data_IF_762371842735
#
_entry.id   IF_762371842735
#
_cell.length_a   1.000
_cell.length_b   1.000
_cell.length_c   1.000
_cell.angle_alpha   90.00
_cell.angle_beta   90.00
_cell.angle_gamma   90.00
#
_symmetry.space_group_name_H-M   'P 1'
#
loop_
_entity.id
_entity.type
_entity.pdbx_description
1 polymer ?
#
# COMPACT_ATOMS: atom_id res chain seq x y z
N UNK A 1 -7.38 -22.48 1.56
CA UNK A 1 -7.43 -20.39 1.52
C UNK A 1 -7.89 -20.12 0.51
N UNK A 2 -9.06 -20.00 0.56
CA UNK A 2 -10.13 -19.21 -0.32
C UNK A 2 -10.33 -17.38 0.01
N UNK A 3 -8.73 -16.60 0.39
CA UNK A 3 -8.81 -15.42 0.47
C UNK A 3 -9.66 -14.76 -1.42
N UNK A 4 -10.85 -14.37 -1.03
CA UNK A 4 -11.72 -13.79 -1.84
C UNK A 4 -11.53 -11.93 -1.86
N UNK A 5 -10.32 -11.67 -2.90
CA UNK A 5 -10.20 -10.16 -3.17
C UNK A 5 -11.42 -9.31 -2.92
N UNK A 6 -11.47 -8.31 -2.31
CA UNK A 6 -12.38 -7.53 -2.44
C UNK A 6 -12.54 -6.06 -2.91
N UNK A 7 -12.95 -6.21 -4.38
CA UNK A 7 -13.11 -5.20 -5.50
C UNK A 7 -13.34 -3.98 -5.43
N UNK A 8 -13.89 -2.82 -5.85
CA UNK A 8 -14.51 -2.16 -5.45
C UNK A 8 -15.04 -2.13 -7.30
N UNK A 9 -16.64 -2.34 -6.87
CA UNK A 9 -17.74 -2.51 -8.18
C UNK A 9 -17.98 -1.35 -8.47
N UNK A 10 -17.54 0.37 -7.67
CA UNK A 10 -18.16 1.10 -7.81
C UNK A 10 -17.36 2.02 -9.09
N UNK A 11 -18.04 2.20 -10.12
CA UNK A 11 -17.54 2.66 -11.12
C UNK A 11 -17.65 4.36 -10.80
N UNK A 12 -15.89 4.82 -11.49
CA UNK A 12 -15.56 6.23 -11.22
C UNK A 12 -16.15 7.40 -11.64
N UNK A 13 -17.81 7.31 -12.25
CA UNK A 13 -18.80 7.80 -12.40
C UNK A 13 -20.47 6.96 -12.17
N UNK A 14 -21.13 7.32 -11.71
CA UNK A 14 -22.66 6.51 -11.56
C UNK A 14 -22.69 6.60 -10.02
N UNK A 15 -24.08 5.76 -9.84
CA UNK A 15 -24.19 5.67 -8.53
C UNK A 15 -23.26 4.63 -7.63
N UNK A 16 -22.78 5.46 -6.30
CA UNK A 16 -22.62 4.08 -5.56
C UNK A 16 -23.36 3.05 -5.08
N UNK A 17 -22.81 1.86 -5.12
CA UNK A 17 -23.46 0.35 -4.54
C UNK A 17 -22.70 0.48 -3.22
N UNK A 18 -23.38 0.56 -2.02
CA UNK A 18 -22.88 -0.33 -0.66
C UNK A 18 -22.13 -1.09 -0.65
N UNK A 19 -21.01 -1.50 -0.14
CA UNK A 19 -20.74 -2.35 -0.03
C UNK A 19 -21.34 -3.01 1.70
N UNK A 20 -21.36 -4.31 1.67
CA UNK A 20 -22.01 -4.94 2.60
C UNK A 20 -21.11 -4.76 4.19
N UNK A 21 -21.58 -4.27 5.27
CA UNK A 21 -20.48 -3.75 6.35
C UNK A 21 -19.06 -4.56 7.02
N UNK A 22 -19.55 -5.72 6.88
CA UNK A 22 -18.54 -6.91 7.14
C UNK A 22 -17.49 -6.38 6.18
N UNK A 23 -17.62 -6.32 4.76
CA UNK A 23 -17.12 -6.08 3.31
C UNK A 23 -16.56 -5.23 3.46
N UNK A 24 -17.22 -3.82 3.75
CA UNK A 24 -16.87 -2.58 3.93
C UNK A 24 -15.56 -2.40 4.73
N UNK A 25 -15.36 -3.04 5.47
CA UNK A 25 -14.63 -2.87 7.22
C UNK A 25 -13.45 -3.59 6.12
N UNK A 26 -13.10 -4.39 5.94
CA UNK A 26 -12.12 -5.08 5.08
C UNK A 26 -11.40 -4.11 3.63
N UNK A 27 -12.62 -3.97 3.06
CA UNK A 27 -12.08 -2.97 2.40
C UNK A 27 -11.38 -1.87 2.79
N UNK A 28 -11.26 -1.22 3.72
CA UNK A 28 -10.48 -0.29 4.38
C UNK A 28 -9.10 -0.77 4.58
N UNK A 29 -8.67 -1.56 4.87
CA UNK A 29 -8.05 -2.38 5.05
C UNK A 29 -6.72 -1.96 3.60
N UNK A 30 -7.20 -1.75 2.40
CA UNK A 30 -6.62 -1.86 1.20
C UNK A 30 -6.02 -0.31 1.38
N UNK A 31 -6.37 0.97 2.44
CA UNK A 31 -6.46 2.17 1.93
C UNK A 31 -4.83 2.40 2.81
N UNK A 32 -4.13 1.37 3.62
CA UNK A 32 -3.03 0.82 4.33
C UNK A 32 -2.29 0.94 3.29
N UNK A 33 -2.10 -0.28 2.83
CA UNK A 33 -1.27 -0.82 1.82
C UNK A 33 -1.00 0.10 0.60
N UNK A 34 -2.45 0.76 0.18
CA UNK A 34 -2.15 1.80 -1.06
C UNK A 34 -1.38 2.94 -0.46
N UNK A 35 -1.09 3.72 0.61
CA UNK A 35 -0.49 4.77 1.41
C UNK A 35 1.12 4.16 1.45
N UNK A 36 1.27 3.22 1.76
CA UNK A 36 2.70 2.54 1.84
C UNK A 36 3.49 2.73 0.84
N UNK A 37 2.23 1.89 -0.46
CA UNK A 37 2.99 1.59 -1.40
C UNK A 37 3.42 3.27 -2.63
N UNK A 38 2.09 4.36 -2.47
CA UNK A 38 2.62 5.79 -3.37
C UNK A 38 3.75 6.03 -2.14
N UNK A 39 3.63 6.04 -0.98
CA UNK A 39 4.78 6.74 -0.36
C UNK A 39 6.40 6.13 -0.45
N UNK A 40 6.61 4.95 -0.49
CA UNK A 40 7.48 4.09 -0.91
C UNK A 40 7.98 4.45 -2.60
N UNK A 41 6.79 4.55 -3.84
CA UNK A 41 7.10 4.87 -4.65
C UNK A 41 7.87 6.55 -4.71
N UNK A 42 7.03 7.83 -4.07
CA UNK A 42 7.28 9.22 -4.31
C UNK A 42 8.33 9.54 -3.12
N UNK A 43 8.42 8.85 -1.82
CA UNK A 43 9.33 9.76 -0.98
C UNK A 43 10.22 8.84 -0.87
N UNK A 44 10.99 6.95 -1.01
CA UNK A 44 11.78 6.47 -0.79
C UNK A 44 12.25 5.33 -1.57
N UNK A 45 12.06 5.81 -2.87
CA UNK A 45 13.05 5.57 -3.95
C UNK A 45 12.60 5.09 -5.08
N UNK A 46 11.26 4.38 -4.94
CA UNK A 46 10.90 3.18 -5.54
C UNK A 46 10.59 3.22 -7.06
N UNK A 47 10.35 4.32 -7.63
CA UNK A 47 10.32 4.62 -8.55
C UNK A 47 11.70 5.11 -9.42
N UNK A 48 12.86 5.51 -8.63
CA UNK A 48 14.22 5.59 -9.07
C UNK A 48 15.14 4.24 -8.88
N UNK A 49 14.71 3.34 -9.03
CA UNK A 49 15.77 2.22 -9.13
C UNK A 49 16.82 2.10 -9.81
N UNK A 50 18.03 2.40 -9.32
CA UNK A 50 18.90 2.12 -10.38
C UNK A 50 19.98 1.18 -9.82
N UNK A 51 19.78 -0.34 -9.99
CA UNK A 51 20.58 -1.12 -9.85
C UNK A 51 19.64 -2.06 -10.75
N UNK A 52 20.93 -3.16 -11.27
CA UNK A 52 20.41 -4.54 -11.95
C UNK A 52 20.47 -5.58 -11.10
N UNK A 53 19.43 -6.22 -11.37
CA UNK A 53 18.91 -7.70 -10.56
C UNK A 53 18.10 -7.54 -10.13
N UNK A 54 17.16 -8.92 -10.03
CA UNK A 54 15.91 -9.15 -8.69
C UNK A 54 16.25 -8.60 -7.15
N UNK A 55 17.46 -9.51 -6.78
CA UNK A 55 17.40 -9.66 -5.41
C UNK A 55 18.00 -7.74 -4.94
N UNK A 56 19.29 -7.05 -5.79
CA UNK A 56 19.33 -6.01 -5.47
C UNK A 56 18.56 -4.88 -5.65
N UNK A 57 16.96 -4.78 -6.85
CA UNK A 57 15.93 -4.14 -6.61
C UNK A 57 15.09 -4.72 -5.40
N UNK A 58 14.81 -5.71 -4.47
CA UNK A 58 14.48 -6.03 -3.82
C UNK A 58 14.67 -5.58 -2.73
N UNK A 59 16.42 -6.05 -2.72
CA UNK A 59 16.99 -5.02 -1.36
C UNK A 59 16.42 -3.52 -0.97
N UNK A 60 16.52 -2.84 -2.44
CA UNK A 60 16.39 -0.94 -2.24
C UNK A 60 15.09 -1.25 -1.85
N UNK A 61 14.35 -1.73 -2.55
CA UNK A 61 12.47 -1.67 -2.05
C UNK A 61 12.30 -1.59 -0.62
N UNK A 62 12.60 -3.06 -0.15
CA UNK A 62 13.06 -3.58 1.33
C UNK A 62 13.55 -2.25 2.31
N UNK A 63 14.73 -1.64 1.91
CA UNK A 63 15.21 -0.38 2.80
C UNK A 63 14.23 0.76 2.48
N UNK A 64 13.65 0.98 1.65
CA UNK A 64 12.28 2.06 1.73
C UNK A 64 11.20 1.43 2.70
N UNK A 65 11.00 0.49 2.59
CA UNK A 65 9.81 -0.08 3.50
C UNK A 65 10.16 0.03 4.87
N UNK A 66 11.63 -0.41 5.43
CA UNK A 66 12.29 -0.26 6.95
C UNK A 66 12.24 1.35 7.24
N UNK A 67 12.43 1.90 5.95
CA UNK A 67 12.34 4.11 6.72
C UNK A 67 10.82 3.71 6.77
N UNK A 68 10.03 3.32 6.19
CA UNK A 68 8.44 3.77 6.20
C UNK A 68 8.18 3.65 7.29
N UNK A 69 8.61 2.33 8.07
CA UNK A 69 8.44 1.83 9.24
C UNK A 69 8.63 2.61 10.77
N UNK A 70 10.31 2.77 10.60
CA UNK A 70 10.70 3.81 11.37
C UNK A 70 10.05 5.38 11.12
N UNK A 71 9.79 5.64 10.39
CA UNK A 71 9.30 7.18 10.49
C UNK A 71 7.48 6.87 11.09
N UNK A 72 7.22 5.84 10.58
CA UNK A 72 5.81 5.69 11.18
C UNK A 72 5.70 5.43 12.56
N UNK A 73 6.61 4.73 13.32
CA UNK A 73 6.75 5.02 14.84
C UNK A 73 7.54 5.80 15.20
N UNK A 74 7.95 6.52 15.03
CA UNK A 74 8.72 8.05 15.23
C UNK A 74 7.36 9.11 15.48
N UNK A 75 6.66 8.79 14.45
CA UNK A 75 5.41 9.89 14.42
C UNK A 75 4.30 9.46 15.72
N UNK A 76 4.31 8.09 15.61
CA UNK A 76 3.24 7.79 16.69
C UNK A 76 4.38 8.09 18.28
N UNK A 77 5.55 8.27 18.67
CA UNK A 77 6.04 8.14 19.54
C UNK A 77 5.87 9.79 19.93
N UNK A 78 6.13 10.32 19.03
CA UNK A 78 6.22 12.00 19.30
C UNK A 78 5.39 12.42 18.35
#
# INVERSE_FOLDING_TARGET
MNHVPIIDCNKRRGEAKELEPARKLRYNERSAAERVNSNLKDNYGGCNVRVKGYKKVFAHLMFGIIAITVKQIYNMLL
#
